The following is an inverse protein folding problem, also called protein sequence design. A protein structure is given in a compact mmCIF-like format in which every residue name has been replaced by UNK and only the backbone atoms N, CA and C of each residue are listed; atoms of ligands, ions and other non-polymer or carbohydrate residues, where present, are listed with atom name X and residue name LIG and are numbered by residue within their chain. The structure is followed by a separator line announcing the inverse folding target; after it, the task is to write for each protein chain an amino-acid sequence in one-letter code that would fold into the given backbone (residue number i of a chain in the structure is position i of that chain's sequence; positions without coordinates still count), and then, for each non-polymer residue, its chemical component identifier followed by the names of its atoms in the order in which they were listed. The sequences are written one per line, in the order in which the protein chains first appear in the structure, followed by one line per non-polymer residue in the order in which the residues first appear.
data_IF_032087102929
#
_entry.id   IF_032087102929
#
_cell.length_a   1.000
_cell.length_b   1.000
_cell.length_c   1.000
_cell.angle_alpha   90.00
_cell.angle_beta   90.00
_cell.angle_gamma   90.00
#
_symmetry.space_group_name_H-M   'P 1'
#
loop_
_entity.id
_entity.type
_entity.pdbx_description
1 polymer ?
#
# COMPACT_ATOMS: atom_id res chain seq x y z
N UNK A 1 23.61 -20.78 -5.11
CA UNK A 1 22.32 -21.12 -4.41
C UNK A 1 21.35 -20.22 -5.15
N UNK A 2 20.60 -20.23 -6.00
CA UNK A 2 19.36 -19.57 -5.88
C UNK A 2 18.62 -19.47 -4.50
N UNK A 3 18.73 -18.31 -4.19
CA UNK A 3 17.27 -18.10 -3.47
C UNK A 3 16.19 -18.16 -4.25
N UNK A 4 15.07 -19.49 -4.55
CA UNK A 4 13.97 -18.85 -5.20
C UNK A 4 13.62 -17.64 -4.48
N UNK A 5 13.29 -16.58 -4.93
CA UNK A 5 12.86 -15.35 -3.80
C UNK A 5 11.52 -15.90 -3.47
N UNK A 6 10.76 -15.49 -2.36
CA UNK A 6 9.25 -15.60 -1.93
C UNK A 6 8.84 -14.74 -2.76
N UNK A 7 7.81 -15.28 -3.72
CA UNK A 7 6.83 -14.97 -4.46
C UNK A 7 6.15 -13.33 -3.74
N UNK A 8 5.65 -13.72 -2.61
CA UNK A 8 5.22 -12.07 -2.08
C UNK A 8 6.00 -11.14 -1.96
N UNK A 9 7.62 -11.48 -1.71
CA UNK A 9 8.41 -10.37 -2.01
C UNK A 9 8.46 -9.70 -3.14
N UNK A 10 8.56 -11.06 -4.31
CA UNK A 10 8.54 -10.25 -5.66
C UNK A 10 7.34 -8.81 -6.19
N UNK A 11 6.36 -9.58 -5.76
CA UNK A 11 5.03 -8.73 -5.80
C UNK A 11 4.97 -7.77 -4.99
N UNK A 12 5.91 -7.60 -3.57
CA UNK A 12 5.89 -6.34 -2.98
C UNK A 12 6.70 -5.36 -3.62
N UNK A 13 7.93 -6.07 -4.26
CA UNK A 13 8.70 -5.22 -5.72
C UNK A 13 7.97 -4.43 -6.97
N UNK A 14 7.20 -5.52 -7.10
CA UNK A 14 6.21 -4.91 -8.55
C UNK A 14 5.16 -4.46 -7.76
N UNK A 15 4.59 -4.41 -6.70
CA UNK A 15 3.43 -3.29 -6.29
C UNK A 15 4.28 -1.70 -6.04
N UNK A 16 5.75 -2.31 -5.12
CA UNK A 16 6.32 -0.49 -5.58
C UNK A 16 6.68 0.23 -6.46
N UNK A 17 6.71 -0.33 -7.39
CA UNK A 17 7.51 0.22 -9.05
C UNK A 17 6.04 0.62 -9.41
N UNK A 18 4.91 0.21 -9.57
CA UNK A 18 3.92 0.60 -9.74
C UNK A 18 3.47 1.71 -9.62
N UNK A 19 3.80 1.57 -7.74
CA UNK A 19 2.77 2.87 -6.82
C UNK A 19 3.96 4.32 -7.55
N UNK A 20 5.59 4.10 -7.50
CA UNK A 20 6.44 5.14 -7.90
C UNK A 20 5.86 5.19 -9.50
N UNK A 21 5.53 4.42 -10.26
CA UNK A 21 4.82 5.14 -11.72
C UNK A 21 3.92 5.95 -11.75
N UNK A 22 2.93 5.70 -10.59
CA UNK A 22 1.57 6.23 -10.80
C UNK A 22 1.84 7.34 -10.25
N UNK A 23 2.35 7.47 -9.28
CA UNK A 23 2.98 9.10 -8.11
C UNK A 23 3.57 9.90 -9.12
N UNK A 24 4.43 9.47 -10.56
CA UNK A 24 4.99 10.47 -11.41
C UNK A 24 4.31 10.62 -12.67
N UNK A 25 3.34 9.81 -12.99
CA UNK A 25 2.02 10.29 -13.90
C UNK A 25 1.00 10.49 -13.17
N UNK A 26 0.48 11.04 -12.07
CA UNK A 26 -0.14 12.02 -11.25
C UNK A 26 0.46 13.15 -11.37
N UNK A 27 2.02 13.35 -11.07
CA UNK A 27 2.12 14.84 -11.15
C UNK A 27 2.68 15.58 -12.53
N UNK A 28 2.40 14.21 -13.67
CA UNK A 28 2.45 14.85 -15.50
C UNK A 28 1.11 15.19 -15.58
N UNK A 29 0.30 14.45 -15.09
CA UNK A 29 -1.46 14.64 -15.17
C UNK A 29 -1.60 16.06 -14.53
N UNK A 30 -1.74 16.93 -14.15
CA UNK A 30 -2.01 18.23 -13.03
C UNK A 30 -1.21 19.18 -13.74
N UNK A 31 0.25 19.06 -14.43
CA UNK A 31 0.84 19.88 -15.44
C UNK A 31 0.14 19.69 -16.62
N UNK A 32 -0.94 19.21 -17.07
CA UNK A 32 -1.97 19.01 -18.41
C UNK A 32 -3.04 19.43 -18.66
N UNK A 33 -3.44 20.60 -19.34
CA UNK A 33 -4.58 20.58 -19.60
C UNK A 33 -6.07 19.98 -19.42
N UNK A 34 -6.82 20.19 -18.79
CA UNK A 34 -8.18 19.41 -18.96
C UNK A 34 -8.65 18.98 -20.27
N UNK A 35 -8.95 17.93 -20.57
CA UNK A 35 -9.49 17.68 -21.99
C UNK A 35 -8.31 17.13 -22.97
N UNK A 36 -7.26 17.24 -22.80
CA UNK A 36 -6.37 17.12 -24.01
C UNK A 36 -5.88 15.58 -24.30
N UNK A 37 -5.60 15.49 -25.34
CA UNK A 37 -5.66 13.26 -25.87
C UNK A 37 -4.00 13.18 -24.85
N UNK A 38 -3.17 13.63 -24.38
CA UNK A 38 -2.22 13.40 -23.60
C UNK A 38 -2.30 12.97 -22.22
N UNK A 39 -3.33 14.15 -21.80
CA UNK A 39 -4.01 14.09 -20.27
C UNK A 39 -4.78 12.40 -20.33
N UNK A 40 -5.39 12.35 -21.64
CA UNK A 40 -6.47 11.31 -21.28
C UNK A 40 -5.60 9.96 -21.11
N UNK A 41 -4.46 10.15 -22.56
CA UNK A 41 -3.52 8.87 -22.76
C UNK A 41 -2.48 8.51 -20.72
N UNK A 42 -2.42 9.43 -20.01
CA UNK A 42 -2.17 9.40 -18.70
C UNK A 42 -3.02 8.96 -18.01
N UNK A 43 -4.35 9.26 -18.13
CA UNK A 43 -5.21 8.58 -16.70
C UNK A 43 -5.22 7.02 -17.62
N UNK A 44 -5.57 6.92 -18.77
CA UNK A 44 -5.40 5.27 -19.07
C UNK A 44 -4.12 4.62 -18.26
N UNK A 45 -2.98 5.24 -18.37
CA UNK A 45 -1.99 4.42 -18.38
C UNK A 45 -2.06 4.29 -16.59
N UNK A 46 -2.45 5.42 -15.86
CA UNK A 46 -2.68 5.39 -14.53
C UNK A 46 -3.86 3.88 -14.46
N UNK A 47 -4.92 3.82 -14.68
CA UNK A 47 -5.82 3.19 -15.03
C UNK A 47 -5.53 1.59 -14.66
N UNK A 48 -4.62 1.40 -15.76
CA UNK A 48 -4.00 0.19 -16.08
C UNK A 48 -2.86 -0.54 -15.02
N UNK A 49 -1.87 0.50 -14.63
CA UNK A 49 -1.25 0.64 -13.31
C UNK A 49 -2.08 0.14 -12.29
N UNK A 50 -3.38 0.86 -11.28
CA UNK A 50 -4.24 0.80 -10.56
C UNK A 50 -4.95 -0.68 -10.64
N UNK A 51 -5.37 -1.21 -12.37
CA UNK A 51 -5.69 -2.69 -12.42
C UNK A 51 -4.65 -3.61 -11.78
N UNK A 52 -3.50 -3.39 -12.45
CA UNK A 52 -2.39 -4.42 -11.77
C UNK A 52 -1.87 -4.94 -10.78
N UNK A 53 -1.83 -3.35 -10.10
CA UNK A 53 -1.51 -3.15 -8.27
C UNK A 53 -2.83 -4.28 -7.32
N UNK A 54 -3.85 -4.02 -8.06
CA UNK A 54 -5.07 -4.52 -7.44
C UNK A 54 -5.06 -6.02 -7.63
N UNK A 55 -4.63 -6.79 -9.11
CA UNK A 55 -3.90 -8.07 -8.87
C UNK A 55 -3.15 -8.75 -8.24
N UNK A 56 -1.81 -7.69 -7.86
CA UNK A 56 -0.64 -7.92 -7.39
C UNK A 56 -1.46 -8.10 -5.64
N UNK A 57 -1.57 -7.31 -5.10
CA UNK A 57 -2.54 -7.53 -4.11
C UNK A 57 -3.22 -8.58 -3.93
N UNK A 58 -4.34 -9.09 -4.34
CA UNK A 58 -5.01 -9.99 -4.41
C UNK A 58 -4.49 -10.72 -4.64
N UNK A 59 -3.31 -11.42 -5.03
CA UNK A 59 -2.22 -12.53 -5.18
C UNK A 59 -1.36 -12.81 -3.90
N UNK A 60 -1.24 -11.38 -3.50
CA UNK A 60 -0.37 -11.93 -2.27
C UNK A 60 -1.36 -11.91 -1.05
N UNK A 61 -2.31 -11.54 -1.25
CA UNK A 61 -3.32 -11.32 0.28
C UNK A 61 -3.83 -13.18 0.31
N UNK A 62 -3.04 -13.95 -0.70
CA UNK A 62 -3.77 -15.68 -1.25
C UNK A 62 -2.23 -16.39 -1.30
N UNK A 63 -0.95 -15.42 -1.15
CA UNK A 63 0.01 -16.59 -1.32
C UNK A 63 0.81 -16.50 0.35
N UNK A 64 0.81 -17.22 0.24
CA UNK A 64 1.71 -17.53 1.97
C UNK A 64 3.50 -16.85 1.85
N UNK A 65 3.59 -16.12 2.88
CA UNK A 65 4.82 -15.15 2.73
C UNK A 65 6.06 -16.51 3.35
N UNK A 66 6.95 -16.68 3.08
CA UNK A 66 8.13 -17.53 2.97
C UNK A 66 9.62 -16.86 3.27
N UNK A 67 9.22 -15.37 3.19
CA UNK A 67 10.54 -13.97 3.96
C UNK A 67 9.70 -13.19 5.09
N UNK A 68 10.85 -12.42 5.69
CA UNK A 68 9.99 -11.43 6.59
C UNK A 68 10.03 -10.40 5.77
N UNK A 69 10.51 -10.14 4.60
CA UNK A 69 10.26 -9.35 3.67
C UNK A 69 8.24 -9.18 3.19
N UNK A 70 8.23 -10.78 2.73
CA UNK A 70 6.75 -11.06 2.28
C UNK A 70 5.73 -10.61 3.63
N UNK A 71 6.00 -11.07 4.43
CA UNK A 71 5.37 -11.03 5.58
C UNK A 71 5.19 -9.25 6.15
N UNK A 72 6.16 -8.82 5.69
CA UNK A 72 6.50 -6.97 6.16
C UNK A 72 4.81 -6.41 5.27
N UNK A 73 5.16 -6.82 3.54
CA UNK A 73 4.45 -6.12 2.47
C UNK A 73 2.82 -7.03 3.32
N UNK A 74 2.64 -8.29 3.55
CA UNK A 74 1.10 -8.45 3.97
C UNK A 74 0.76 -7.70 5.07
N UNK A 75 1.73 -7.16 6.16
CA UNK A 75 1.25 -6.23 6.93
C UNK A 75 0.91 -5.28 6.96
N UNK A 76 1.43 -4.48 5.65
CA UNK A 76 1.08 -3.04 5.20
C UNK A 76 -0.08 -3.05 4.27
N UNK A 77 -0.84 -4.30 3.47
CA UNK A 77 -2.00 -4.91 3.01
C UNK A 77 -2.89 -5.22 3.84
N UNK A 78 -2.62 -5.29 4.96
CA UNK A 78 -4.04 -5.62 6.11
C UNK A 78 -3.77 -4.40 6.74
N UNK A 79 -3.51 -3.25 6.98
CA UNK A 79 -2.96 -2.18 7.26
C UNK A 79 -4.28 -1.49 6.60
N UNK A 80 -3.68 -1.63 5.10
CA UNK A 80 -4.55 -0.51 3.90
C UNK A 80 -6.47 -0.83 3.97
N UNK A 81 -6.19 -2.55 4.20
CA UNK A 81 -7.64 -3.28 4.19
C UNK A 81 -8.71 -2.27 5.46
N UNK A 82 -7.64 -2.50 6.69
CA UNK A 82 -8.34 -1.88 7.86
C UNK A 82 -9.01 -0.25 7.74
N UNK A 83 -7.67 0.34 7.07
CA UNK A 83 -8.25 1.71 7.06
C UNK A 83 -9.52 1.89 6.08
N UNK A 84 -9.18 0.99 4.45
CA UNK A 84 -10.74 1.04 3.65
C UNK A 84 -11.97 0.61 4.76
N UNK A 85 -11.80 -0.30 5.38
CA UNK A 85 -12.59 -0.62 5.78
C UNK A 85 -13.56 0.81 6.85
N UNK A 86 -13.02 1.04 7.32
CA UNK A 86 -13.24 2.15 8.77
C UNK A 86 -13.89 3.25 7.54
N UNK A 87 -13.58 3.10 6.49
CA UNK A 87 -14.19 4.84 5.21
C UNK A 87 -15.53 3.95 4.92
N UNK A 88 -15.69 2.62 5.09
CA UNK A 88 -17.30 1.88 4.57
C UNK A 88 -17.87 1.79 5.51
N UNK A 89 -17.59 1.78 6.99
CA UNK A 89 -18.60 1.96 8.00
C UNK A 89 -19.65 3.21 8.20
N UNK A 90 -21.01 2.82 8.71
CA UNK A 90 -21.43 3.09 8.12
C UNK A 90 -21.63 4.49 9.21
N UNK A 91 -22.19 5.45 9.17
CA UNK A 91 -21.82 7.23 10.01
C UNK A 91 -22.44 6.59 11.47
N UNK A 92 -23.21 5.55 11.84
CA UNK A 92 -23.62 5.50 13.02
C UNK A 92 -23.14 4.78 14.20
N UNK A 93 -21.63 4.17 13.36
CA UNK A 93 -21.08 3.75 14.20
C UNK A 93 -19.40 4.05 14.08
N UNK A 94 -19.46 5.12 13.32
CA UNK A 94 -17.98 6.12 13.32
C UNK A 94 -16.89 6.45 14.31
N UNK A 95 -17.16 6.21 15.67
CA UNK A 95 -16.84 6.65 16.55
C UNK A 95 -15.75 4.95 17.53
N UNK A 96 -16.74 4.45 17.23
CA UNK A 96 -16.41 2.73 17.54
C UNK A 96 -15.47 2.04 16.60
N UNK A 97 -15.60 2.52 15.03
CA UNK A 97 -14.70 2.13 14.08
C UNK A 97 -13.51 2.78 13.92
N UNK A 98 -13.77 3.67 14.30
CA UNK A 98 -12.42 4.41 14.44
C UNK A 98 -11.33 4.34 15.63
N UNK A 99 -11.86 3.64 16.82
CA UNK A 99 -11.30 3.60 17.83
C UNK A 99 -10.58 2.15 17.62
N UNK A 100 -11.48 1.15 16.93
CA UNK A 100 -10.76 -0.20 16.64
C UNK A 100 -9.86 0.01 15.44
N UNK A 101 -10.16 0.68 14.54
CA UNK A 101 -8.97 1.02 13.43
C UNK A 101 -7.57 1.69 14.26
N UNK A 102 -8.27 2.09 15.27
CA UNK A 102 -6.42 2.97 16.17
C UNK A 102 -6.29 2.08 16.56
N UNK A 103 -6.58 0.94 17.17
CA UNK A 103 -6.39 -0.38 17.94
C UNK A 103 -5.42 -1.04 16.75
N UNK A 104 -5.95 -1.31 15.76
CA UNK A 104 -5.33 -2.39 14.40
C UNK A 104 -4.11 -1.50 14.09
N UNK A 105 -4.38 -0.20 13.59
CA UNK A 105 -3.32 0.27 13.32
C UNK A 105 -2.02 0.37 14.57
N UNK A 106 -2.05 0.36 15.78
CA UNK A 106 -1.33 0.72 16.73
C UNK A 106 -0.37 -0.88 16.61
N UNK A 107 -0.98 -1.63 16.58
CA UNK A 107 -0.90 -3.21 16.49
C UNK A 107 0.20 -3.62 15.10
N UNK A 108 -0.76 -3.39 14.46
CA UNK A 108 0.15 -3.55 12.53
C UNK A 108 1.40 -2.41 12.72
N UNK A 109 1.66 -1.37 13.31
CA UNK A 109 2.84 -0.52 13.51
C UNK A 109 3.46 -1.24 14.22
N UNK A 110 3.58 -1.94 15.17
CA UNK A 110 4.52 -2.35 16.18
C UNK A 110 5.27 -3.45 15.15
N UNK A 111 4.42 -3.99 14.93
CA UNK A 111 5.06 -5.22 13.90
C UNK A 111 5.41 -5.06 12.93
N UNK A 112 4.84 -4.08 12.28
CA UNK A 112 5.61 -3.78 11.12
C UNK A 112 7.42 -2.69 11.61
N UNK A 113 7.14 -2.20 12.74
CA UNK A 113 8.53 -2.14 12.95
C UNK A 113 9.54 -3.39 13.16
N UNK A 114 9.06 -4.26 13.96
CA UNK A 114 9.39 -5.24 14.52
C UNK A 114 9.76 -6.13 13.51
N UNK A 115 9.22 -5.90 12.23
CA UNK A 115 9.92 -6.82 10.78
C UNK A 115 10.51 -5.64 10.20
N UNK A 116 10.46 -4.62 9.95
CA UNK A 116 11.72 -3.36 9.43
C UNK A 116 13.06 -4.25 10.01
N UNK A 117 13.11 -4.14 11.94
CA UNK A 117 14.21 -4.52 12.27
C UNK A 117 14.80 -6.17 11.75
N UNK A 118 14.17 -7.23 11.76
CA UNK A 118 14.43 -8.54 11.62
C UNK A 118 14.91 -8.78 10.26
N UNK A 119 14.10 -7.89 9.27
CA UNK A 119 14.21 -7.58 7.70
C UNK A 119 15.40 -7.36 7.03
N UNK A 120 15.84 -6.12 8.06
CA UNK A 120 16.56 -5.19 7.41
C UNK A 120 16.12 -4.62 6.28
N UNK A 121 15.14 -4.59 5.95
CA UNK A 121 14.42 -3.69 4.87
C UNK A 121 13.69 -2.91 5.38
N UNK A 122 13.86 -1.39 4.93
CA UNK A 122 12.67 -0.73 5.17
C UNK A 122 11.35 -0.84 4.99
N UNK A 123 10.48 -0.49 5.24
CA UNK A 123 8.99 -0.20 4.53
C UNK A 123 8.51 0.33 3.54
N UNK A 124 9.57 1.60 3.68
CA UNK A 124 9.90 2.44 2.46
C UNK A 124 10.38 2.14 1.12
N UNK A 125 10.57 1.23 0.93
CA UNK A 125 11.21 0.44 -0.26
C UNK A 125 10.10 -0.65 -0.91
N UNK A 126 9.17 -0.95 0.34
CA UNK A 126 8.13 -1.75 -0.22
C UNK A 126 6.61 -0.68 -0.54
N UNK A 127 6.83 0.18 -0.46
CA UNK A 127 5.75 0.81 -0.97
C UNK A 127 5.11 1.69 0.46
N UNK A 128 5.31 1.61 1.65
CA UNK A 128 4.80 2.14 2.80
C UNK A 128 4.41 3.00 3.06
N UNK A 129 4.68 4.14 1.97
CA UNK A 129 4.05 5.66 1.95
C UNK A 129 2.49 5.55 1.06
N UNK A 130 2.34 4.53 0.31
CA UNK A 130 1.12 4.75 -0.33
C UNK A 130 0.14 4.07 0.49
N UNK A 131 0.66 2.81 1.45
CA UNK A 131 -0.14 1.46 2.16
C UNK A 131 -0.54 2.12 3.56
N UNK A 132 0.48 2.92 4.00
CA UNK A 132 0.50 3.31 5.61
C UNK A 132 0.33 5.21 5.55
N UNK A 133 0.18 5.75 4.68
CA UNK A 133 -0.01 7.18 4.54
C UNK A 133 1.34 8.21 5.02
N UNK A 134 1.70 9.21 5.64
CA UNK A 134 2.40 9.49 5.76
C UNK A 134 2.74 9.68 7.62
N UNK A 135 3.93 9.27 8.11
CA UNK A 135 4.02 8.33 9.73
C UNK A 135 4.16 9.81 10.30
N UNK A 136 4.57 11.12 9.72
CA UNK A 136 5.02 12.39 10.52
C UNK A 136 3.83 12.76 10.20
N UNK A 137 2.33 12.51 9.89
CA UNK A 137 2.06 13.70 9.20
C UNK A 137 0.61 13.03 11.22
N UNK A 138 0.75 14.73 11.57
CA UNK A 138 0.18 14.40 12.71
C UNK A 138 -1.05 14.39 12.85
N UNK A 139 -1.41 13.66 13.68
CA UNK A 139 -2.93 12.90 13.98
C UNK A 139 -3.57 14.30 13.94
N UNK A 140 -4.58 14.23 13.27
CA UNK A 140 -5.88 15.12 13.17
C UNK A 140 -7.03 15.43 14.65
N UNK A 141 -6.81 16.52 15.19
CA UNK A 141 -7.50 16.88 16.62
C UNK A 141 -8.92 16.09 16.59
#
# INVERSE_FOLDING_TARGET
MTETGCPVTELAREAATLIAAAEAGGAEELELGLHTPERAALEQASARIAERRTAIERRAARTRARSLEGGLFQVMLARSEAEYLSHLADETRSAEAEQIKGRIDGLLQSVLRLLEELSGTPAETLGAQYYMGDPDAAPEP
#
